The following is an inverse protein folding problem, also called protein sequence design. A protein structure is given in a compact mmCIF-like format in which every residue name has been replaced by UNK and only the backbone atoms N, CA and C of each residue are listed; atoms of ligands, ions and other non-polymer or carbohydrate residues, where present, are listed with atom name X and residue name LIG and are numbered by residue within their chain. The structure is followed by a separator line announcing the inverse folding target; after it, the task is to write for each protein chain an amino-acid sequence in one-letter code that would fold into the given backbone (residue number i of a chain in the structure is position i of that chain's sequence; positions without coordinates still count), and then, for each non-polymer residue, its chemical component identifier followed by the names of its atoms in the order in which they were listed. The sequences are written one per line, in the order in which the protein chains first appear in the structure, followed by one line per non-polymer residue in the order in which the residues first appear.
data_IF_259811106460
#
_entry.id   IF_259811106460
#
_cell.length_a   1.000
_cell.length_b   1.000
_cell.length_c   1.000
_cell.angle_alpha   90.00
_cell.angle_beta   90.00
_cell.angle_gamma   90.00
#
_symmetry.space_group_name_H-M   'P 1'
#
loop_
_entity.id
_entity.type
_entity.pdbx_description
1 polymer ?
#
# COMPACT_ATOMS: atom_id res chain seq x y z
N UNK A 1 27.50 0.92 20.97
CA UNK A 1 26.08 0.35 21.31
C UNK A 1 24.93 0.93 21.40
N UNK A 2 23.54 1.10 20.64
CA UNK A 2 22.95 1.59 21.05
C UNK A 2 21.61 1.56 22.04
N UNK A 3 21.63 2.10 22.91
CA UNK A 3 20.91 2.36 24.26
C UNK A 3 19.39 2.12 23.73
N UNK A 4 18.43 1.92 23.33
CA UNK A 4 16.67 2.18 22.93
C UNK A 4 16.27 2.48 24.74
N UNK A 5 16.09 3.46 24.88
CA UNK A 5 15.40 4.34 25.74
C UNK A 5 13.93 3.37 26.16
N UNK A 6 13.67 3.01 25.11
CA UNK A 6 12.47 1.83 25.78
C UNK A 6 12.36 0.30 24.77
N UNK A 7 11.63 -0.53 24.94
CA UNK A 7 11.55 -1.38 24.43
C UNK A 7 9.85 -1.77 24.05
N UNK A 8 9.00 -2.43 22.84
CA UNK A 8 7.88 -2.66 22.95
C UNK A 8 7.48 -3.94 22.50
N UNK A 9 6.93 -4.94 22.89
CA UNK A 9 6.65 -5.97 22.38
C UNK A 9 5.27 -6.21 22.47
N UNK A 10 4.50 -5.82 21.17
CA UNK A 10 3.68 -6.11 20.68
C UNK A 10 2.92 -7.45 20.84
N UNK A 11 1.58 -7.31 20.83
CA UNK A 11 0.84 -8.05 20.97
C UNK A 11 0.51 -9.38 19.73
N UNK A 12 0.86 -10.97 19.26
CA UNK A 12 1.03 -11.14 18.26
C UNK A 12 -0.90 -11.95 17.93
N UNK A 13 -1.41 -11.06 17.02
CA UNK A 13 -3.01 -11.44 16.78
C UNK A 13 -3.06 -12.93 15.29
N UNK A 14 -3.89 -12.66 15.04
CA UNK A 14 -4.21 -14.04 13.84
C UNK A 14 -5.78 -13.00 13.03
N UNK A 15 -5.76 -13.29 11.96
CA UNK A 15 -6.80 -13.47 11.55
C UNK A 15 -6.91 -14.34 10.12
N UNK A 16 -8.44 -14.66 9.97
CA UNK A 16 -8.47 -15.54 9.51
C UNK A 16 -9.11 -15.14 7.67
N UNK A 17 -8.69 -15.61 6.72
CA UNK A 17 -8.92 -15.25 5.37
C UNK A 17 -10.11 -15.84 5.12
N UNK A 18 -10.16 -15.08 3.63
CA UNK A 18 -11.36 -15.93 2.78
C UNK A 18 -11.60 -17.49 2.63
N UNK A 19 -10.24 -17.63 2.54
CA UNK A 19 -9.41 -19.04 1.97
C UNK A 19 -9.43 -19.84 3.14
N UNK A 20 -9.86 -19.70 4.33
CA UNK A 20 -9.61 -20.35 5.48
C UNK A 20 -8.13 -20.40 6.28
N UNK A 21 -7.02 -19.61 5.14
CA UNK A 21 -5.97 -19.33 6.30
C UNK A 21 -6.06 -18.61 7.18
N UNK A 22 -4.88 -18.53 8.12
CA UNK A 22 -4.92 -18.18 9.10
C UNK A 22 -3.52 -17.00 8.64
N UNK A 23 -3.56 -15.51 9.02
CA UNK A 23 -2.06 -14.89 8.91
C UNK A 23 -2.07 -13.97 10.19
N UNK A 24 -0.95 -14.29 10.72
CA UNK A 24 -0.50 -13.89 11.56
C UNK A 24 0.02 -12.10 11.71
N UNK A 25 -0.39 -11.30 13.03
CA UNK A 25 -0.63 -9.70 12.34
C UNK A 25 0.34 -9.42 13.89
N UNK A 26 0.94 -8.80 13.55
CA UNK A 26 1.35 -7.86 14.77
C UNK A 26 0.57 -6.54 15.12
N UNK A 27 -0.24 -6.91 16.39
CA UNK A 27 -1.05 -5.64 16.74
C UNK A 27 -0.59 -4.65 17.11
N UNK A 28 -0.86 -3.49 16.43
CA UNK A 28 0.09 -2.33 16.98
C UNK A 28 -0.95 -1.23 17.67
N UNK A 29 -1.88 -1.79 18.33
CA UNK A 29 -3.21 -1.40 18.85
C UNK A 29 -3.71 -1.79 20.46
N UNK A 30 -2.91 -2.99 20.38
CA UNK A 30 -2.76 -3.48 21.85
C UNK A 30 -1.56 -2.87 22.43
N UNK A 31 -1.67 -3.16 24.10
CA UNK A 31 -2.74 -3.29 24.97
C UNK A 31 -4.11 -2.47 24.76
N UNK A 32 -4.89 -2.94 24.92
CA UNK A 32 -5.97 -2.51 25.02
C UNK A 32 -6.57 -2.15 25.93
N UNK A 33 -7.08 -0.93 26.63
CA UNK A 33 -7.00 -0.49 27.72
C UNK A 33 -5.91 -0.40 28.89
N UNK A 34 -4.97 -0.22 28.86
CA UNK A 34 -4.04 -0.11 29.49
C UNK A 34 -3.47 1.40 29.49
N UNK A 35 -3.84 2.18 29.97
CA UNK A 35 -3.18 3.67 30.22
C UNK A 35 -1.61 3.90 30.24
N UNK A 36 -1.12 3.10 30.99
CA UNK A 36 0.47 2.81 31.57
C UNK A 36 1.28 2.61 30.24
N UNK A 37 0.62 1.76 28.59
CA UNK A 37 1.48 1.39 27.51
C UNK A 37 0.90 2.18 26.46
N UNK A 38 1.59 3.09 26.17
CA UNK A 38 0.99 3.82 24.75
C UNK A 38 1.10 2.86 23.33
N UNK A 39 0.00 2.92 22.93
CA UNK A 39 -0.46 2.03 21.62
C UNK A 39 0.85 2.42 20.48
N UNK A 40 1.11 1.74 19.91
CA UNK A 40 2.52 1.91 18.66
C UNK A 40 1.71 2.98 17.57
N UNK A 41 0.76 2.71 17.23
CA UNK A 41 -0.29 3.51 16.71
C UNK A 41 -0.84 4.91 17.04
N UNK A 42 -0.45 5.40 18.42
CA UNK A 42 -0.67 6.38 19.12
C UNK A 42 0.74 7.41 19.33
N UNK A 43 1.62 6.71 18.73
CA UNK A 43 2.49 7.49 18.43
C UNK A 43 3.10 8.33 16.63
N UNK A 44 1.84 7.58 15.89
CA UNK A 44 1.59 8.35 14.51
C UNK A 44 0.49 9.27 14.17
N UNK A 45 0.93 10.45 13.92
CA UNK A 45 -0.19 11.32 13.38
C UNK A 45 -0.81 10.36 11.78
N UNK A 46 -1.79 10.34 12.19
CA UNK A 46 -2.76 10.17 10.04
C UNK A 46 -2.31 11.35 9.35
N UNK A 47 -2.42 12.24 9.67
CA UNK A 47 -2.35 13.45 9.01
C UNK A 47 -1.35 13.40 7.97
N UNK A 48 -0.02 12.95 8.81
CA UNK A 48 1.11 13.08 8.10
C UNK A 48 1.42 12.05 6.57
N UNK A 49 0.44 11.00 6.50
CA UNK A 49 0.19 9.73 5.68
C UNK A 49 -0.82 10.16 4.52
N UNK A 50 -1.29 11.59 4.57
CA UNK A 50 -2.72 12.32 3.66
C UNK A 50 -1.46 11.33 2.20
N UNK A 51 -2.83 10.29 1.47
CA UNK A 51 -2.41 10.16 -0.10
C UNK A 51 -4.07 10.11 -0.68
N UNK A 52 -3.70 10.24 -1.94
CA UNK A 52 -5.25 10.58 -2.98
C UNK A 52 -5.55 9.59 -3.60
N UNK A 53 -6.14 9.10 -3.75
CA UNK A 53 -7.23 7.58 -3.86
C UNK A 53 -7.99 8.58 -5.06
N UNK A 54 -7.72 8.36 -6.26
CA UNK A 54 -9.34 7.87 -6.86
C UNK A 54 -10.30 7.31 -6.80
N UNK A 55 -11.96 7.71 -6.83
CA UNK A 55 -12.96 7.00 -6.40
C UNK A 55 -13.26 6.43 -7.45
N UNK A 56 -15.10 5.24 -6.96
CA UNK A 56 -15.60 5.39 -8.04
C UNK A 56 -16.67 6.14 -8.65
N UNK A 57 -16.89 7.11 -8.47
CA UNK A 57 -17.61 8.48 -9.05
C UNK A 57 -16.69 9.11 -9.98
N UNK A 58 -15.25 9.36 -9.64
CA UNK A 58 -14.44 10.03 -10.74
C UNK A 58 -14.03 9.07 -12.00
N UNK A 59 -13.69 7.71 -11.42
CA UNK A 59 -14.02 6.74 -12.47
C UNK A 59 -15.39 6.54 -13.45
N UNK A 60 -16.14 6.21 -12.78
CA UNK A 60 -17.19 6.31 -13.52
C UNK A 60 -18.02 7.58 -14.71
N UNK A 61 -18.14 8.73 -14.02
CA UNK A 61 -17.82 9.90 -14.61
C UNK A 61 -17.04 10.10 -16.02
N UNK A 62 -15.80 9.85 -15.78
CA UNK A 62 -14.82 9.79 -16.58
C UNK A 62 -15.49 8.57 -18.31
N UNK A 63 -15.80 7.51 -17.66
CA UNK A 63 -16.08 5.92 -18.45
C UNK A 63 -17.11 6.80 -19.36
N UNK A 64 -18.64 7.27 -18.56
CA UNK A 64 -19.28 7.90 -19.24
C UNK A 64 -19.37 9.22 -20.07
N UNK A 65 -17.86 9.50 -19.75
CA UNK A 65 -17.82 10.77 -20.82
C UNK A 65 -17.11 10.55 -22.06
N UNK A 66 -16.90 9.35 -22.27
CA UNK A 66 -15.94 8.83 -23.61
C UNK A 66 -16.58 8.51 -24.86
N UNK A 67 -16.40 9.54 -25.47
CA UNK A 67 -17.13 9.61 -27.09
C UNK A 67 -16.07 8.71 -27.97
N UNK A 68 -14.81 8.39 -27.52
CA UNK A 68 -14.34 7.20 -28.95
C UNK A 68 -13.96 6.00 -27.70
N UNK A 69 -13.61 4.89 -28.59
CA UNK A 69 -12.97 3.81 -27.95
C UNK A 69 -11.87 3.79 -27.21
N UNK A 70 -11.98 3.12 -26.01
CA UNK A 70 -10.61 3.36 -24.86
C UNK A 70 -9.98 1.94 -24.81
N UNK A 71 -8.69 2.00 -24.67
CA UNK A 71 -8.28 0.26 -24.20
C UNK A 71 -8.16 0.59 -22.15
N UNK A 72 -8.37 -0.48 -21.83
CA UNK A 72 -7.97 -0.44 -19.95
C UNK A 72 -6.95 -1.82 -19.79
N UNK A 73 -6.79 -1.47 -18.90
CA UNK A 73 -5.70 -2.59 -17.98
C UNK A 73 -5.34 -2.42 -17.16
N UNK A 74 -5.32 -3.50 -16.09
CA UNK A 74 -5.51 -3.64 -14.52
C UNK A 74 -4.16 -3.81 -14.14
N UNK A 75 -3.71 -3.06 -12.97
CA UNK A 75 -2.12 -3.44 -12.45
C UNK A 75 -2.35 -3.74 -10.81
N UNK A 76 -2.05 -4.62 -10.45
CA UNK A 76 -2.50 -5.15 -8.72
C UNK A 76 -0.60 -5.05 -8.24
N UNK A 77 -0.48 -4.09 -7.18
CA UNK A 77 0.93 -4.10 -6.50
C UNK A 77 0.78 -5.69 -5.65
N UNK A 78 1.23 -6.56 -5.57
CA UNK A 78 1.68 -7.52 -4.91
C UNK A 78 2.32 -7.48 -3.90
N UNK A 79 1.70 -7.14 -2.77
CA UNK A 79 1.85 -7.23 -1.52
C UNK A 79 2.67 -5.71 -1.07
N UNK A 80 2.17 -4.69 -1.80
CA UNK A 80 2.44 -2.90 -1.57
C UNK A 80 2.79 -2.78 -0.54
N UNK A 81 2.30 -2.78 1.21
CA UNK A 81 2.83 -2.50 1.70
C UNK A 81 3.81 -3.38 2.36
N UNK A 82 4.62 -4.57 1.77
CA UNK A 82 5.54 -5.17 2.46
C UNK A 82 6.51 -4.73 1.24
N UNK A 83 6.67 -4.06 0.23
CA UNK A 83 7.26 -3.40 -0.56
C UNK A 83 8.40 -2.26 0.05
N UNK A 84 7.41 -1.31 1.12
CA UNK A 84 8.36 -0.40 1.48
C UNK A 84 8.77 -0.75 2.76
N UNK A 85 9.80 -0.58 3.20
CA UNK A 85 10.91 -0.49 4.47
C UNK A 85 11.06 0.10 5.42
N UNK A 86 10.77 -0.22 6.86
CA UNK A 86 10.61 0.40 7.66
C UNK A 86 12.02 0.97 8.29
N UNK A 87 12.09 2.25 8.91
CA UNK A 87 13.78 2.31 9.17
C UNK A 87 13.93 2.11 10.40
N UNK A 88 15.44 1.86 10.25
CA UNK A 88 15.94 0.85 11.49
C UNK A 88 15.38 1.76 12.88
N UNK A 89 15.72 3.02 13.06
CA UNK A 89 15.25 3.57 13.82
C UNK A 89 13.82 3.50 14.33
N UNK A 90 12.33 2.86 13.76
CA UNK A 90 11.69 2.70 14.28
C UNK A 90 11.17 1.26 14.31
N UNK A 91 12.35 0.11 14.66
CA UNK A 91 12.34 -1.30 14.47
C UNK A 91 12.15 -1.67 16.37
N UNK A 92 12.33 -0.87 17.23
CA UNK A 92 11.83 -0.95 18.43
C UNK A 92 10.39 -1.02 19.14
N UNK A 93 9.56 -0.29 17.69
CA UNK A 93 7.99 -0.46 17.83
C UNK A 93 7.35 -1.47 17.26
N UNK A 94 7.91 -2.57 16.15
CA UNK A 94 7.56 -3.24 15.31
C UNK A 94 7.83 -4.76 16.29
N UNK A 95 8.43 -4.80 16.75
CA UNK A 95 8.82 -5.99 17.69
C UNK A 95 7.15 -6.79 18.18
N UNK A 96 7.64 -8.52 18.03
CA UNK A 96 6.46 -9.12 18.39
C UNK A 96 6.94 -10.45 19.05
N UNK A 97 6.55 -11.14 19.36
CA UNK A 97 7.44 -12.01 20.53
C UNK A 97 6.14 -13.40 19.90
N UNK A 98 7.36 -14.47 19.48
CA UNK A 98 6.94 -16.00 18.76
C UNK A 98 6.52 -16.79 19.89
N UNK A 99 5.89 -18.01 19.59
CA UNK A 99 5.69 -19.01 19.92
C UNK A 99 6.49 -19.44 21.11
N UNK A 100 7.78 -19.48 20.89
CA UNK A 100 9.22 -19.88 21.47
C UNK A 100 10.12 -18.74 22.25
N UNK A 101 9.15 -17.56 23.01
CA UNK A 101 9.63 -16.64 23.44
C UNK A 101 11.07 -16.03 22.56
N UNK A 102 11.07 -15.97 21.32
CA UNK A 102 11.74 -15.40 20.35
C UNK A 102 11.44 -13.88 19.97
N UNK A 103 12.05 -13.01 19.46
CA UNK A 103 11.62 -11.62 19.28
C UNK A 103 11.79 -11.69 17.67
N UNK A 104 10.62 -11.50 16.77
CA UNK A 104 10.68 -10.88 15.14
C UNK A 104 10.22 -9.51 15.56
N UNK A 105 11.29 -9.10 14.22
CA UNK A 105 10.97 -7.81 13.90
C UNK A 105 10.30 -7.58 12.05
N UNK A 106 9.22 -6.74 12.28
CA UNK A 106 8.87 -6.62 11.34
C UNK A 106 9.66 -4.97 10.08
N UNK A 107 10.63 -5.44 9.54
CA UNK A 107 11.70 -4.68 8.98
C UNK A 107 10.89 -3.88 7.77
N UNK A 108 9.65 -4.44 7.22
CA UNK A 108 8.67 -3.73 6.23
C UNK A 108 7.32 -3.31 6.65
N UNK A 109 6.56 -2.46 6.61
CA UNK A 109 5.60 -2.36 6.43
C UNK A 109 4.31 -3.42 6.84
N UNK A 110 3.71 -3.26 8.29
CA UNK A 110 2.63 -4.75 8.23
C UNK A 110 1.52 -3.65 7.62
N UNK A 111 0.05 -4.56 7.88
CA UNK A 111 -1.03 -3.93 7.94
C UNK A 111 -1.42 -3.98 9.26
N UNK A 112 -2.55 -2.88 9.46
CA UNK A 112 -3.06 -2.42 10.76
C UNK A 112 -1.53 -1.33 11.51
N UNK A 113 -0.89 -0.88 10.53
CA UNK A 113 -0.43 0.24 11.01
C UNK A 113 -1.25 1.69 10.68
N UNK A 114 -1.42 2.60 11.62
CA UNK A 114 -2.06 3.73 10.95
C UNK A 114 -1.73 4.50 9.74
N UNK A 115 -0.09 4.70 9.75
CA UNK A 115 0.59 4.97 8.36
C UNK A 115 0.71 3.97 7.56
N UNK A 116 0.08 3.32 7.30
CA UNK A 116 0.47 1.88 6.31
C UNK A 116 -0.17 2.35 5.09
N UNK A 117 -1.37 2.77 4.53
CA UNK A 117 -1.78 3.23 3.96
C UNK A 117 -1.53 4.49 3.05
N UNK A 118 -1.08 5.44 4.00
CA UNK A 118 -0.22 6.42 3.66
C UNK A 118 1.63 6.87 3.15
N UNK A 119 1.79 5.08 3.80
CA UNK A 119 3.20 5.37 3.06
C UNK A 119 3.55 4.78 1.97
N UNK A 120 2.66 3.68 1.87
CA UNK A 120 2.64 3.22 0.33
C UNK A 120 2.17 4.22 -0.22
N UNK A 121 1.38 5.16 -0.24
CA UNK A 121 0.10 5.81 -1.14
C UNK A 121 1.32 7.14 -1.69
N UNK A 122 2.29 7.88 -1.21
CA UNK A 122 3.40 8.37 -1.74
C UNK A 122 4.13 7.70 -3.14
N UNK A 123 4.77 6.58 -2.48
CA UNK A 123 5.52 6.00 -3.88
C UNK A 123 4.55 5.69 -4.77
N UNK A 124 3.45 5.33 -4.41
CA UNK A 124 2.46 5.28 -5.90
C UNK A 124 1.47 6.68 -6.73
N UNK A 125 1.62 7.35 -5.69
CA UNK A 125 1.56 8.84 -6.34
C UNK A 125 2.67 9.34 -7.13
N UNK A 126 3.76 9.16 -6.73
CA UNK A 126 5.08 9.35 -7.70
C UNK A 126 5.02 8.43 -8.90
N UNK A 127 4.83 7.46 -8.90
CA UNK A 127 4.95 6.23 -10.01
C UNK A 127 3.34 6.63 -10.87
N UNK A 128 2.24 6.78 -10.50
CA UNK A 128 1.36 7.50 -11.17
C UNK A 128 1.82 7.84 -11.75
N UNK A 129 2.10 9.40 -11.59
CA UNK A 129 2.98 10.84 -12.42
C UNK A 129 3.85 10.10 -13.45
N UNK A 130 4.69 9.03 -13.12
CA UNK A 130 5.93 8.72 -14.21
C UNK A 130 5.62 7.29 -15.16
N UNK A 131 4.20 7.04 -15.02
CA UNK A 131 3.32 5.92 -15.93
C UNK A 131 2.99 6.97 -16.62
N UNK A 132 1.85 8.35 -16.43
CA UNK A 132 1.47 9.15 -17.29
C UNK A 132 2.98 9.90 -18.35
N UNK A 133 3.90 10.09 -17.76
CA UNK A 133 4.89 10.72 -18.18
C UNK A 133 5.30 10.16 -19.15
N UNK A 134 5.32 9.03 -18.68
CA UNK A 134 6.33 7.28 -19.70
C UNK A 134 5.82 6.81 -20.95
N UNK A 135 4.83 6.60 -20.62
CA UNK A 135 3.45 6.27 -21.17
C UNK A 135 2.41 6.90 -22.24
N UNK A 136 2.02 7.24 -23.13
CA UNK A 136 0.74 7.69 -23.92
C UNK A 136 -0.18 7.22 -23.32
N UNK A 137 -0.69 7.55 -21.80
CA UNK A 137 -1.80 7.46 -21.64
C UNK A 137 -2.98 8.96 -21.68
N UNK A 138 -4.07 8.45 -21.76
CA UNK A 138 -5.30 9.37 -21.12
C UNK A 138 -5.06 9.36 -19.47
N UNK A 139 -5.09 8.63 -18.58
CA UNK A 139 -5.42 8.77 -17.29
C UNK A 139 -4.77 7.72 -16.53
N UNK A 140 -4.30 7.74 -15.30
CA UNK A 140 -4.20 6.27 -14.35
C UNK A 140 -5.22 6.23 -13.28
N UNK A 141 -6.20 5.17 -13.02
CA UNK A 141 -6.76 5.98 -11.70
C UNK A 141 -5.88 4.64 -10.50
N UNK A 142 -6.27 5.39 -9.46
CA UNK A 142 -5.46 4.36 -8.32
C UNK A 142 -6.59 4.76 -7.64
N UNK A 143 -6.55 3.28 -6.97
CA UNK A 143 -7.27 2.49 -5.58
C UNK A 143 -6.14 1.84 -4.78
N UNK A 144 -5.82 2.70 -3.85
CA UNK A 144 -4.92 1.86 -2.96
C UNK A 144 -3.97 0.97 -3.48
N UNK A 145 -3.47 -0.38 -3.72
CA UNK A 145 -2.64 -0.49 -4.65
C UNK A 145 -3.02 -1.41 -5.94
N UNK A 146 -4.18 -0.97 -6.33
CA UNK A 146 -4.90 -1.30 -7.85
C UNK A 146 -5.06 0.42 -8.66
N UNK A 147 -4.60 -0.10 -9.80
CA UNK A 147 -4.19 0.47 -10.79
C UNK A 147 -5.08 0.53 -12.19
N UNK A 148 -6.07 1.19 -12.64
CA UNK A 148 -6.84 1.65 -13.97
C UNK A 148 -5.96 1.89 -15.30
N UNK A 149 -4.53 1.93 -15.71
CA UNK A 149 -4.35 2.35 -17.30
C UNK A 149 -5.16 2.60 -18.16
N UNK A 150 -6.00 3.95 -18.74
CA UNK A 150 -6.19 4.15 -19.95
C UNK A 150 -5.85 4.90 -21.38
N UNK A 151 -6.42 4.55 -22.75
CA UNK A 151 -5.24 4.72 -23.23
C UNK A 151 -6.40 4.52 -24.77
N UNK A 152 -6.27 6.17 -25.65
CA UNK A 152 -7.08 5.39 -26.69
C UNK A 152 -6.79 4.65 -28.19
N UNK A 153 -7.99 3.87 -27.73
CA UNK A 153 -7.64 2.79 -29.28
C UNK A 153 -6.78 2.96 -30.37
N UNK A 154 -7.12 4.33 -30.78
CA UNK A 154 -6.57 5.18 -32.07
C UNK A 154 -4.71 5.17 -32.16
N UNK A 155 -4.24 5.44 -30.61
CA UNK A 155 -2.71 5.35 -30.52
C UNK A 155 -2.12 4.42 -30.73
N UNK A 156 -2.80 2.92 -30.75
CA UNK A 156 -2.43 1.94 -31.24
C UNK A 156 -1.62 1.64 -32.45
N UNK A 157 -1.43 2.65 -33.14
CA UNK A 157 -1.05 1.84 -34.52
C UNK A 157 0.21 1.95 -35.00
N UNK A 158 1.17 2.33 -33.91
CA UNK A 158 2.64 2.33 -34.00
C UNK A 158 2.95 1.31 -33.46
N UNK A 159 3.73 0.36 -33.40
CA UNK A 159 3.96 -1.54 -32.62
C UNK A 159 4.49 -1.18 -31.04
N UNK A 160 5.40 0.25 -30.64
CA UNK A 160 5.98 0.24 -29.60
C UNK A 160 4.80 1.14 -28.13
N UNK A 161 4.11 1.91 -28.76
CA UNK A 161 2.81 2.30 -28.00
C UNK A 161 1.63 1.21 -27.84
N UNK A 162 1.41 0.23 -28.15
CA UNK A 162 0.87 -0.56 -27.56
C UNK A 162 1.28 -1.64 -26.42
N UNK A 163 2.61 -1.54 -26.28
CA UNK A 163 3.26 -2.33 -25.90
C UNK A 163 2.43 -1.95 -24.04
N UNK A 164 2.55 -0.82 -24.00
CA UNK A 164 1.82 -0.31 -22.49
C UNK A 164 1.21 -0.76 -22.21
N UNK A 165 0.04 -1.33 -22.32
CA UNK A 165 -1.21 -1.75 -22.25
C UNK A 165 -1.01 -3.42 -21.79
N UNK A 166 0.38 -3.94 -22.98
CA UNK A 166 0.69 -5.57 -22.66
C UNK A 166 1.40 -5.87 -22.27
N UNK A 167 2.75 -5.29 -21.84
CA UNK A 167 3.57 -5.12 -21.18
C UNK A 167 3.20 -5.08 -19.66
N UNK A 168 2.23 -4.28 -18.94
CA UNK A 168 1.89 -4.22 -17.49
C UNK A 168 1.66 -5.27 -17.17
N UNK A 169 1.08 -6.56 -17.27
CA UNK A 169 0.41 -7.53 -17.31
C UNK A 169 1.22 -8.56 -17.35
N UNK A 170 2.68 -8.73 -17.86
CA UNK A 170 3.36 -9.95 -17.88
C UNK A 170 4.42 -9.55 -17.42
#
# INVERSE_FOLDING_TARGET
MKKYKFFQLNSLGAVVNSNSLVRPINDLSSPHYNPLTPLVNSFVDKLDYATMWDNFECVSKFLRNQEKPILLALFDWEKAYQQIPTAKSQWAYLMVRDFNWGILIDTRIAFGGVAGCGSFGRPADAWKDLMLHKFNLITVFRWVDNNLFVKHRDCCNNGADCCAIREIGS
#
